data_IF_406314984483
#
_entry.id   IF_406314984483
#
_cell.length_a   1.000
_cell.length_b   1.000
_cell.length_c   1.000
_cell.angle_alpha   90.00
_cell.angle_beta   90.00
_cell.angle_gamma   90.00
#
_symmetry.space_group_name_H-M   'P 1'
#
loop_
_entity.id
_entity.type
_entity.pdbx_description
1 polymer ?
#
# COMPACT_ATOMS: atom_id res chain seq x y z
N UNK A 1 3.73 14.77 0.18
CA UNK A 1 3.96 15.62 1.12
C UNK A 1 4.17 16.78 0.45
N UNK A 2 4.07 18.18 0.33
CA UNK A 2 4.79 19.26 -0.15
C UNK A 2 5.22 20.19 0.74
N UNK A 3 6.76 20.76 0.50
CA UNK A 3 7.33 21.82 1.73
C UNK A 3 7.96 23.01 0.75
N UNK A 4 7.59 23.84 1.00
CA UNK A 4 8.30 25.00 0.51
C UNK A 4 9.22 26.08 1.64
N UNK A 5 10.16 27.14 1.02
CA UNK A 5 10.64 27.93 1.72
C UNK A 5 11.03 28.97 1.24
N UNK A 6 10.60 30.25 1.50
CA UNK A 6 10.45 31.59 1.04
C UNK A 6 11.43 32.41 1.56
N UNK A 7 12.12 33.30 0.28
CA UNK A 7 13.59 33.96 0.92
C UNK A 7 13.36 34.98 1.72
N UNK A 8 14.21 35.50 2.33
CA UNK A 8 14.10 36.87 3.32
C UNK A 8 13.91 37.85 2.53
N UNK A 9 14.46 38.00 1.35
CA UNK A 9 14.18 38.91 0.55
C UNK A 9 13.38 38.94 -0.97
N UNK A 10 13.69 39.54 -1.44
CA UNK A 10 13.12 39.66 -2.91
C UNK A 10 13.07 38.56 -3.74
N UNK A 11 11.67 37.41 -4.26
CA UNK A 11 11.42 36.55 -5.08
C UNK A 11 12.08 36.89 -6.05
N UNK A 12 12.82 36.04 -6.69
CA UNK A 12 13.44 36.31 -7.93
C UNK A 12 13.21 35.19 -8.86
N UNK A 13 12.90 33.83 -8.37
CA UNK A 13 12.04 32.63 -9.12
C UNK A 13 12.12 31.93 -7.92
N UNK A 14 11.55 30.33 -8.50
CA UNK A 14 11.49 29.17 -8.16
C UNK A 14 12.47 27.92 -8.25
N UNK A 15 12.55 27.45 -7.42
CA UNK A 15 13.31 26.28 -7.63
C UNK A 15 12.87 24.95 -6.72
N UNK A 16 12.15 23.88 -7.76
CA UNK A 16 11.30 23.72 -8.22
C UNK A 16 12.22 21.79 -7.87
N UNK A 17 11.83 21.05 -6.71
CA UNK A 17 12.10 19.59 -6.50
C UNK A 17 11.11 18.88 -6.81
N UNK A 18 11.12 17.91 -7.36
CA UNK A 18 10.14 16.58 -7.16
C UNK A 18 10.74 15.30 -6.89
N UNK A 19 10.02 14.38 -6.11
CA UNK A 19 10.82 13.17 -6.10
C UNK A 19 9.17 12.15 -5.89
N UNK A 20 9.43 11.13 -6.31
CA UNK A 20 8.71 9.80 -6.38
C UNK A 20 9.10 9.38 -4.37
N UNK A 21 8.06 9.46 -3.35
CA UNK A 21 7.96 8.64 -2.45
C UNK A 21 7.00 7.69 -1.95
N UNK A 22 6.32 7.50 -2.39
CA UNK A 22 5.73 5.46 -2.52
C UNK A 22 5.87 4.57 -3.00
N UNK A 23 5.39 3.53 -2.39
CA UNK A 23 6.19 2.38 -3.07
C UNK A 23 5.07 1.31 -3.62
N UNK A 24 4.84 0.50 -4.89
CA UNK A 24 4.14 -0.17 -5.27
C UNK A 24 4.01 -1.38 -4.09
N UNK A 25 2.60 -1.93 -4.16
CA UNK A 25 1.44 -2.84 -3.29
C UNK A 25 1.28 -3.93 -3.92
N UNK A 26 0.81 -4.69 -3.40
CA UNK A 26 0.15 -6.00 -3.63
C UNK A 26 -1.56 -5.63 -3.42
N UNK A 27 -2.38 -6.12 -3.72
CA UNK A 27 -4.29 -5.73 -3.25
C UNK A 27 -4.21 -7.25 -3.36
N UNK A 28 -4.77 -7.76 -2.56
CA UNK A 28 -5.66 -8.98 -1.87
C UNK A 28 -6.97 -8.76 -2.54
N UNK A 29 -7.28 -9.58 -3.49
CA UNK A 29 -8.36 -9.79 -4.07
C UNK A 29 -9.57 -10.80 -3.66
N UNK A 30 -8.77 -11.62 -3.21
CA UNK A 30 -9.51 -13.21 -2.68
C UNK A 30 -8.68 -13.87 -1.83
N UNK A 31 -9.29 -14.13 -0.25
CA UNK A 31 -8.79 -15.07 0.25
C UNK A 31 -9.13 -16.45 0.07
N UNK A 32 -8.20 -17.59 -0.40
CA UNK A 32 -8.33 -19.02 -0.86
C UNK A 32 -8.51 -19.50 0.75
N UNK A 33 -9.64 -19.74 1.35
CA UNK A 33 -10.41 -20.67 2.69
C UNK A 33 -9.88 -21.95 2.20
N UNK A 34 -9.13 -22.69 1.34
CA UNK A 34 -9.02 -23.95 0.63
C UNK A 34 -9.01 -25.12 2.00
N UNK A 35 -10.13 -25.90 1.94
CA UNK A 35 -10.16 -26.93 3.09
C UNK A 35 -8.96 -27.83 2.91
N UNK A 36 -8.34 -28.04 2.05
CA UNK A 36 -6.78 -28.96 1.86
C UNK A 36 -6.00 -28.54 2.05
N UNK A 37 -5.54 -27.70 2.42
CA UNK A 37 -4.14 -26.86 2.29
C UNK A 37 -3.29 -26.83 3.68
N UNK A 38 -1.88 -27.12 3.20
CA UNK A 38 -1.65 -26.44 5.11
C UNK A 38 -1.33 -24.66 4.87
N UNK A 39 -1.36 -24.06 3.82
CA UNK A 39 -1.31 -23.08 3.61
C UNK A 39 -2.41 -22.02 3.31
N UNK A 40 -2.75 -20.95 4.12
CA UNK A 40 -3.99 -19.91 3.85
C UNK A 40 -3.14 -19.20 2.14
N UNK A 41 -4.06 -19.36 1.48
CA UNK A 41 -3.30 -18.77 0.13
C UNK A 41 -4.00 -17.10 -0.09
N UNK A 42 -4.04 -15.82 -0.90
CA UNK A 42 -4.30 -14.69 -1.30
C UNK A 42 -3.97 -14.61 -2.43
N UNK A 43 -5.08 -14.70 -3.32
CA UNK A 43 -5.15 -14.09 -4.73
C UNK A 43 -5.08 -12.71 -4.33
N UNK A 44 -3.94 -12.07 -5.17
CA UNK A 44 -2.99 -10.73 -5.34
C UNK A 44 -3.30 -10.52 -6.54
N UNK A 45 -3.07 -9.08 -6.80
CA UNK A 45 -2.63 -8.20 -7.94
C UNK A 45 -1.99 -7.16 -7.65
N UNK A 46 -0.78 -6.75 -8.60
CA UNK A 46 0.31 -5.84 -8.32
C UNK A 46 -0.65 -4.26 -8.48
N UNK A 47 -0.61 -3.70 -8.19
CA UNK A 47 -0.38 -2.15 -7.62
C UNK A 47 0.36 -1.30 -7.76
N UNK A 48 0.82 -0.15 -8.58
CA UNK A 48 1.55 0.28 -9.06
C UNK A 48 2.83 -0.62 -10.03
N UNK A 49 3.96 0.33 -10.79
CA UNK A 49 5.00 -0.15 -11.66
C UNK A 49 5.74 -0.66 -10.22
N UNK A 50 6.60 -2.46 -10.28
CA UNK A 50 7.61 -2.57 -9.72
C UNK A 50 8.25 -3.61 -10.19
N UNK A 51 9.34 -3.98 -9.86
CA UNK A 51 10.83 -4.96 -10.24
C UNK A 51 10.08 -6.03 -9.22
N UNK A 52 9.52 -7.10 -10.23
CA UNK A 52 8.74 -7.83 -9.83
C UNK A 52 9.42 -9.12 -8.84
N UNK A 53 10.69 -9.48 -9.55
CA UNK A 53 11.71 -10.18 -9.00
C UNK A 53 12.40 -10.30 -7.69
N UNK A 54 12.25 -8.60 -7.43
CA UNK A 54 12.31 -8.48 -5.73
C UNK A 54 11.38 -8.84 -5.17
N UNK A 55 10.18 -8.71 -5.31
CA UNK A 55 8.98 -9.05 -4.42
C UNK A 55 9.07 -11.16 -4.21
N UNK A 56 9.52 -11.69 -4.99
CA UNK A 56 9.15 -13.52 -4.97
C UNK A 56 10.38 -13.71 -3.75
N UNK A 57 9.61 -15.08 -3.12
CA UNK A 57 10.57 -15.71 -2.00
C UNK A 57 10.77 -14.79 -0.66
N UNK A 58 10.29 -13.76 -0.42
CA UNK A 58 10.06 -12.57 1.00
C UNK A 58 9.01 -13.21 1.46
N UNK A 59 9.31 -12.50 3.17
CA UNK A 59 8.14 -12.12 4.02
C UNK A 59 7.47 -10.62 3.52
N UNK A 60 6.09 -10.65 3.51
CA UNK A 60 5.75 -8.92 3.58
C UNK A 60 4.21 -9.02 4.36
N UNK A 61 4.18 -7.78 4.96
CA UNK A 61 3.39 -7.44 5.83
C UNK A 61 2.03 -7.67 5.05
N UNK A 62 0.90 -7.45 5.38
CA UNK A 62 -0.33 -7.17 5.45
C UNK A 62 -1.04 -5.89 6.06
N UNK A 63 -1.74 -5.51 5.89
CA UNK A 63 -1.96 -4.07 6.51
C UNK A 63 -3.71 -3.90 5.62
N UNK A 64 -4.90 -3.03 6.44
CA UNK A 64 -6.10 -2.87 5.80
C UNK A 64 -7.03 -3.06 6.85
N UNK A 65 -7.91 -2.49 6.76
CA UNK A 65 -9.64 -2.43 7.12
C UNK A 65 -10.29 -3.73 6.94
N UNK A 66 -10.72 -4.55 8.04
CA UNK A 66 -11.67 -5.79 7.56
C UNK A 66 -13.06 -5.54 8.49
N UNK A 67 -13.88 -5.76 7.79
CA UNK A 67 -15.47 -5.21 8.10
C UNK A 67 -16.08 -6.41 8.65
N UNK A 68 -16.57 -6.58 9.85
CA UNK A 68 -17.13 -7.83 10.44
C UNK A 68 -18.60 -7.90 11.23
N UNK A 69 -18.85 -8.54 10.32
CA UNK A 69 -20.75 -8.67 11.18
C UNK A 69 -20.42 -9.77 12.60
N UNK A 70 -21.24 -8.73 13.44
CA UNK A 70 -21.32 -8.57 14.66
C UNK A 70 -22.90 -9.02 14.72
N UNK A 71 -23.24 -9.17 16.14
CA UNK A 71 -24.71 -9.00 16.75
C UNK A 71 -24.92 -7.84 16.66
N UNK A 72 -24.73 -7.04 16.81
CA UNK A 72 -24.65 -5.53 17.12
C UNK A 72 -24.48 -5.05 15.96
N UNK A 73 -24.41 -5.33 14.51
CA UNK A 73 -24.25 -4.78 13.74
C UNK A 73 -23.05 -4.73 13.12
N UNK A 74 -22.32 -4.21 12.08
CA UNK A 74 -20.57 -4.00 11.34
C UNK A 74 -19.59 -3.11 11.94
N UNK A 75 -18.97 -3.83 12.50
CA UNK A 75 -17.84 -3.29 12.88
C UNK A 75 -16.45 -2.94 12.01
N UNK A 76 -15.91 -1.97 12.13
CA UNK A 76 -14.42 -2.14 11.66
C UNK A 76 -13.04 -2.51 12.19
N UNK A 77 -12.14 -3.38 12.11
CA UNK A 77 -11.12 -3.48 12.31
C UNK A 77 -9.91 -3.22 11.87
#
# INVERSE_FOLDING_TARGET
MLAWRMPKGELTGWHVTASHSDSPTWRIKQLDGGKDTVFAKAETEGYGGMIMPTWLDRPLSVGGRILVRTENGIRSL
#
